data_IF_919481682901
#
_entry.id   IF_919481682901
#
_cell.length_a   1.000
_cell.length_b   1.000
_cell.length_c   1.000
_cell.angle_alpha   90.00
_cell.angle_beta   90.00
_cell.angle_gamma   90.00
#
_symmetry.space_group_name_H-M   'P 1'
#
loop_
_entity.id
_entity.type
_entity.pdbx_description
1 polymer ?
#
# COMPACT_ATOMS: atom_id res chain seq x y z
N UNK A 1 16.49 -5.93 -16.43
CA UNK A 1 15.20 -5.74 -15.21
C UNK A 1 14.77 -5.04 -15.23
N UNK A 2 15.41 -3.61 -14.46
CA UNK A 2 15.24 -2.24 -14.07
C UNK A 2 14.39 -1.68 -15.45
N UNK A 3 14.16 -1.91 -16.49
CA UNK A 3 13.22 -1.08 -17.85
C UNK A 3 11.99 -1.40 -17.34
N UNK A 4 11.53 -2.92 -17.06
CA UNK A 4 10.61 -3.90 -17.13
C UNK A 4 9.79 -3.23 -15.62
N UNK A 5 10.77 -3.36 -14.52
CA UNK A 5 10.21 -2.72 -13.13
C UNK A 5 9.74 -1.17 -13.05
N UNK A 6 10.67 -0.34 -14.09
CA UNK A 6 10.02 0.82 -14.09
C UNK A 6 8.40 0.91 -14.99
N UNK A 7 8.05 0.25 -16.09
CA UNK A 7 7.44 0.30 -16.77
C UNK A 7 6.08 -0.72 -16.10
N UNK A 8 5.95 -1.43 -15.42
CA UNK A 8 5.16 -2.10 -13.92
C UNK A 8 4.71 -1.02 -12.87
N UNK A 9 5.90 -0.10 -12.42
CA UNK A 9 5.74 0.64 -11.76
C UNK A 9 4.77 2.02 -12.25
N UNK A 10 4.79 2.66 -13.15
CA UNK A 10 4.31 3.14 -13.45
C UNK A 10 2.81 3.10 -13.80
N UNK A 11 2.58 1.83 -14.77
CA UNK A 11 1.16 1.10 -15.36
C UNK A 11 0.62 0.90 -13.82
N UNK A 12 0.98 0.21 -12.71
CA UNK A 12 0.12 0.24 -11.74
C UNK A 12 0.18 1.02 -10.81
N UNK A 13 0.72 2.23 -10.85
CA UNK A 13 0.25 3.98 -10.75
C UNK A 13 -1.09 4.63 -10.81
N UNK A 14 -0.95 4.20 -12.43
CA UNK A 14 -1.79 5.32 -13.51
C UNK A 14 -2.94 4.45 -13.10
N UNK A 15 -3.17 3.04 -12.84
CA UNK A 15 -4.40 2.88 -12.69
C UNK A 15 -5.39 3.50 -11.60
N UNK A 16 -4.79 3.56 -10.11
CA UNK A 16 -5.50 4.15 -8.97
C UNK A 16 -5.60 5.01 -9.37
N UNK A 17 -4.62 6.38 -10.54
CA UNK A 17 -4.48 7.76 -10.39
C UNK A 17 -6.06 7.81 -11.47
N UNK A 18 -6.11 6.82 -12.80
CA UNK A 18 -7.14 7.06 -13.44
C UNK A 18 -8.66 6.81 -12.52
N UNK A 19 -8.83 5.76 -11.82
CA UNK A 19 -9.76 5.60 -11.30
C UNK A 19 -10.13 6.66 -9.93
N UNK A 20 -9.19 7.55 -9.67
CA UNK A 20 -9.87 8.90 -8.28
C UNK A 20 -10.31 9.65 -9.35
N UNK A 21 -9.46 10.46 -10.61
CA UNK A 21 -10.07 11.23 -11.53
C UNK A 21 -11.78 11.07 -11.55
N UNK A 22 -11.34 9.46 -12.60
CA UNK A 22 -12.73 9.44 -13.38
C UNK A 22 -14.15 9.21 -11.77
N UNK A 23 -13.56 8.90 -10.89
CA UNK A 23 -14.58 8.68 -9.18
C UNK A 23 -15.01 10.49 -8.57
N UNK A 24 -13.59 11.65 -9.14
CA UNK A 24 -13.64 12.38 -8.91
C UNK A 24 -14.76 13.18 -9.82
N UNK A 25 -14.65 13.11 -11.12
CA UNK A 25 -15.59 13.57 -12.24
C UNK A 25 -16.81 13.18 -12.16
N UNK A 26 -17.01 11.93 -12.01
CA UNK A 26 -18.68 11.10 -11.30
C UNK A 26 -19.34 11.50 -10.61
N UNK A 27 -18.50 11.96 -9.52
CA UNK A 27 -19.11 12.16 -8.07
C UNK A 27 -19.26 13.83 -7.93
N UNK A 28 -18.47 14.68 -8.96
CA UNK A 28 -18.72 15.97 -9.54
C UNK A 28 -20.58 16.22 -9.55
N UNK A 29 -21.25 16.83 -8.79
CA UNK A 29 -22.90 16.97 -8.89
C UNK A 29 -23.42 16.37 -8.18
N UNK A 30 -23.05 15.41 -7.03
CA UNK A 30 -23.47 14.67 -6.26
C UNK A 30 -24.26 13.59 -6.40
N UNK A 31 -23.55 12.58 -7.59
CA UNK A 31 -24.56 11.87 -8.77
C UNK A 31 -23.45 10.42 -7.74
N UNK A 32 -23.73 9.55 -7.40
CA UNK A 32 -23.95 8.24 -6.87
C UNK A 32 -23.10 7.42 -8.45
N UNK A 33 -22.25 7.15 -8.68
CA UNK A 33 -22.43 6.23 -9.81
C UNK A 33 -22.86 4.48 -9.58
N UNK A 34 -24.49 4.05 -9.31
CA UNK A 34 -24.68 2.99 -9.31
C UNK A 34 -24.75 2.04 -10.21
N UNK A 35 -23.57 2.14 -11.58
CA UNK A 35 -22.97 1.14 -12.27
C UNK A 35 -21.74 -0.06 -11.27
N UNK A 36 -22.82 -1.39 -11.45
CA UNK A 36 -21.60 -2.28 -10.77
C UNK A 36 -19.95 -2.33 -11.52
N UNK A 37 -19.83 -1.74 -12.48
CA UNK A 37 -18.58 -2.07 -13.17
C UNK A 37 -17.94 -1.72 -12.15
N UNK A 38 -18.21 0.03 -11.60
CA UNK A 38 -17.79 1.05 -11.25
C UNK A 38 -16.91 0.38 -9.68
N UNK A 39 -17.70 -0.11 -9.00
CA UNK A 39 -17.81 -1.31 -7.74
C UNK A 39 -16.04 -2.27 -7.85
N UNK A 40 -17.06 -2.85 -8.94
CA UNK A 40 -15.22 -3.96 -9.25
C UNK A 40 -13.68 -3.16 -9.87
N UNK A 41 -14.36 -1.95 -10.33
CA UNK A 41 -12.84 -1.18 -10.49
C UNK A 41 -12.13 -0.69 -9.44
N UNK A 42 -13.14 0.02 -8.22
CA UNK A 42 -12.96 0.27 -7.19
C UNK A 42 -12.02 -0.57 -5.94
N UNK A 43 -12.49 -2.03 -6.38
CA UNK A 43 -11.84 -3.10 -6.19
C UNK A 43 -10.28 -3.63 -6.67
N UNK A 44 -10.20 -3.94 -7.71
CA UNK A 44 -8.76 -3.65 -8.32
C UNK A 44 -8.51 -2.65 -8.15
N UNK A 45 -8.69 -1.64 -7.73
CA UNK A 45 -7.70 -0.20 -7.42
C UNK A 45 -7.19 -0.74 -5.88
N UNK A 46 -7.60 -1.25 -5.27
CA UNK A 46 -7.13 -1.63 -4.01
C UNK A 46 -5.88 -2.33 -4.05
N UNK A 47 -5.64 -3.10 -4.79
CA UNK A 47 -3.94 -3.81 -4.51
C UNK A 47 -2.76 -3.50 -5.65
N UNK A 48 -3.55 -2.30 -6.58
CA UNK A 48 -3.06 -1.53 -7.32
C UNK A 48 -1.29 -0.68 -7.01
N UNK A 49 -1.73 0.33 -6.15
CA UNK A 49 -0.73 0.86 -5.22
C UNK A 49 0.21 0.23 -4.53
N UNK A 50 -0.04 -0.88 -3.88
CA UNK A 50 0.85 -1.83 -3.37
C UNK A 50 1.70 -2.47 -4.63
N UNK A 51 1.08 -2.81 -5.32
CA UNK A 51 2.34 -3.40 -6.34
C UNK A 51 3.04 -2.56 -7.06
N UNK A 52 2.69 -1.40 -7.26
CA UNK A 52 3.58 0.08 -7.53
C UNK A 52 4.77 0.14 -6.92
N UNK A 53 4.08 0.42 -5.55
CA UNK A 53 5.26 0.36 -4.61
C UNK A 53 6.30 -0.76 -4.55
N UNK A 54 6.07 -2.09 -4.75
CA UNK A 54 7.00 -3.08 -5.01
C UNK A 54 7.80 -2.97 -5.72
N UNK A 55 7.31 -2.73 -6.97
CA UNK A 55 8.04 -2.46 -8.26
C UNK A 55 8.85 -1.44 -8.01
N UNK A 56 8.58 -0.45 -7.32
CA UNK A 56 9.33 1.01 -7.13
C UNK A 56 10.57 0.85 -6.53
N UNK A 57 10.32 -0.60 -5.48
CA UNK A 57 11.11 -0.73 -4.63
C UNK A 57 12.01 -1.81 -5.40
N UNK A 58 11.96 -2.80 -6.13
CA UNK A 58 12.56 -3.13 -7.34
C UNK A 58 13.86 -2.61 -8.09
N UNK A 59 12.83 -1.11 -8.23
CA UNK A 59 13.45 -0.14 -9.69
C UNK A 59 14.80 0.47 -9.19
N UNK A 60 14.36 0.91 -8.05
CA UNK A 60 15.81 1.46 -7.11
C UNK A 60 16.78 0.56 -6.19
N UNK A 61 16.06 -0.62 -5.46
CA UNK A 61 17.53 -1.52 -5.75
C UNK A 61 18.09 -2.03 -6.32
N UNK A 62 17.44 -3.17 -8.17
CA UNK A 62 17.98 -3.43 -9.50
C UNK A 62 18.78 -1.99 -9.61
N UNK A 63 18.34 -0.73 -9.55
CA UNK A 63 19.28 0.30 -10.37
C UNK A 63 20.59 0.55 -9.67
N UNK A 64 20.93 0.13 -8.42
CA UNK A 64 21.91 0.23 -7.59
C UNK A 64 22.86 -0.50 -7.96
N UNK A 65 22.65 -1.31 -8.13
CA UNK A 65 23.44 -2.83 -8.62
C UNK A 65 24.69 -2.80 -9.43
N UNK A 66 25.73 -2.59 -9.60
CA UNK A 66 26.59 -3.68 -8.41
C UNK A 66 26.78 -3.18 -7.01
N UNK A 67 26.77 -1.71 -6.70
CA UNK A 67 26.64 -1.19 -5.48
C UNK A 67 25.89 -1.34 -4.59
N UNK A 68 26.46 -1.11 -2.97
CA UNK A 68 25.93 -1.22 -2.04
C UNK A 68 25.99 0.17 -1.73
N UNK A 69 27.21 0.91 -1.47
CA UNK A 69 27.54 2.55 -1.00
C UNK A 69 28.30 2.63 -2.45
N UNK A 70 27.33 3.42 -3.16
CA UNK A 70 27.70 4.00 -4.35
C UNK A 70 28.69 5.06 -3.97
N UNK A 71 30.25 5.03 -4.62
CA UNK A 71 30.99 6.19 -4.59
C UNK A 71 30.38 7.93 -5.03
N UNK A 72 30.40 8.55 -3.80
CA UNK A 72 29.95 10.01 -4.16
C UNK A 72 30.73 10.87 -5.06
N UNK A 73 30.66 11.35 -6.17
CA UNK A 73 31.41 12.26 -6.79
C UNK A 73 31.97 13.69 -6.11
N UNK A 74 31.51 13.57 -4.96
CA UNK A 74 31.78 14.84 -4.21
C UNK A 74 32.28 14.83 -2.80
N UNK A 75 32.11 13.31 -2.39
CA UNK A 75 32.59 12.71 -1.13
C UNK A 75 34.06 11.73 -1.60
N UNK A 76 34.31 11.09 -0.47
CA UNK A 76 35.56 10.27 -0.27
C UNK A 76 35.40 8.87 -1.01
N UNK A 77 36.13 8.88 -2.00
CA UNK A 77 35.90 7.85 -3.10
C UNK A 77 36.47 6.66 -2.64
N UNK A 78 36.83 6.56 -1.82
CA UNK A 78 37.30 5.46 -0.68
C UNK A 78 36.34 4.47 0.04
N UNK A 79 35.56 5.36 0.02
CA UNK A 79 33.83 4.79 0.83
C UNK A 79 33.50 4.22 -0.84
N UNK A 80 33.21 3.17 -0.58
CA UNK A 80 33.00 2.04 -2.24
C UNK A 80 32.76 0.84 -1.47
N UNK A 81 31.51 0.41 -1.87
CA UNK A 81 31.14 -1.07 -1.00
C UNK A 81 30.34 -1.83 -2.55
N UNK A 82 30.64 -2.91 -2.90
CA UNK A 82 30.26 -3.46 -3.98
C UNK A 82 29.25 -5.24 -3.31
N UNK A 83 28.12 -5.06 -3.55
CA UNK A 83 27.08 -6.18 -3.06
C UNK A 83 28.44 -7.78 -2.85
N UNK A 84 29.13 -8.04 -4.10
CA UNK A 84 30.26 -8.90 -3.91
C UNK A 84 30.82 -9.22 -2.51
N UNK A 85 31.71 -7.86 -2.18
CA UNK A 85 32.53 -7.79 -1.10
C UNK A 85 31.95 -7.85 0.32
N UNK A 86 30.06 -7.43 0.41
CA UNK A 86 29.83 -7.50 1.59
C UNK A 86 28.94 -8.48 2.00
N UNK A 87 28.79 -9.16 1.25
CA UNK A 87 28.25 -10.72 1.46
C UNK A 87 29.24 -11.36 2.73
N UNK A 88 28.53 -11.89 3.97
CA UNK A 88 29.12 -12.58 5.03
C UNK A 88 29.21 -14.13 4.14
N UNK A 89 30.46 -14.64 4.70
CA UNK A 89 30.63 -16.06 4.20
C UNK A 89 30.25 -17.15 5.36
N UNK A 90 29.00 -17.40 5.25
CA UNK A 90 28.38 -18.13 5.30
C UNK A 90 28.24 -19.48 4.44
N UNK A 91 27.78 -20.83 5.60
CA UNK A 91 27.95 -22.22 4.51
C UNK A 91 26.39 -21.94 3.92
N UNK A 92 26.08 -22.59 2.58
CA UNK A 92 24.59 -22.25 2.18
C UNK A 92 23.65 -23.22 2.41
N UNK A 93 24.06 -24.15 3.18
CA UNK A 93 22.76 -25.12 4.22
C UNK A 93 22.40 -23.51 5.35
N UNK A 94 23.04 -23.14 6.01
CA UNK A 94 22.31 -21.75 6.77
C UNK A 94 21.54 -20.75 6.30
N UNK A 95 22.40 -20.25 5.17
CA UNK A 95 21.73 -19.42 4.55
C UNK A 95 19.78 -19.99 3.79
N UNK A 96 20.37 -20.70 3.20
CA UNK A 96 18.71 -22.06 2.84
C UNK A 96 17.87 -21.70 4.07
N UNK A 97 18.09 -22.66 4.87
CA UNK A 97 17.15 -22.71 6.14
C UNK A 97 16.93 -21.75 6.54
N UNK A 98 17.83 -20.24 6.82
CA UNK A 98 17.04 -19.28 7.63
C UNK A 98 15.84 -18.69 6.51
N UNK A 99 16.56 -18.36 5.04
CA UNK A 99 15.50 -18.26 3.87
C UNK A 99 14.17 -19.04 4.37
N UNK A 100 14.15 -20.04 4.29
CA UNK A 100 13.13 -21.19 4.09
C UNK A 100 12.29 -20.30 5.73
N UNK A 101 12.96 -20.85 6.64
CA UNK A 101 11.67 -20.42 8.05
C UNK A 101 11.54 -19.10 7.77
N UNK A 102 12.47 -17.87 7.70
CA UNK A 102 11.35 -16.38 7.81
C UNK A 102 10.51 -16.45 6.44
N UNK A 103 10.24 -17.38 5.40
CA UNK A 103 9.65 -16.98 4.37
C UNK A 103 8.11 -17.67 5.24
N UNK A 104 8.43 -19.56 5.64
CA UNK A 104 7.66 -19.75 5.92
C UNK A 104 6.52 -19.00 6.76
N UNK A 105 7.61 -18.22 8.07
CA UNK A 105 6.95 -17.80 8.95
C UNK A 105 5.86 -16.56 8.43
N UNK A 106 6.49 -15.47 7.31
CA UNK A 106 6.27 -14.53 7.07
C UNK A 106 4.33 -15.29 5.91
N UNK A 107 4.71 -16.38 5.59
CA UNK A 107 3.94 -16.71 4.88
C UNK A 107 2.65 -17.36 5.63
N UNK A 108 2.75 -17.84 6.68
CA UNK A 108 2.05 -18.25 7.83
C UNK A 108 1.20 -16.78 8.61
N UNK A 109 1.99 -15.87 8.89
CA UNK A 109 1.72 -14.47 9.26
C UNK A 109 0.73 -13.66 7.87
N UNK A 110 0.61 -13.76 7.11
CA UNK A 110 0.17 -13.26 5.70
C UNK A 110 -1.45 -13.78 5.84
N UNK A 111 -1.34 -15.40 5.68
CA UNK A 111 -2.16 -16.00 5.81
C UNK A 111 -3.22 -15.70 7.15
N UNK A 112 -2.83 -15.57 8.27
CA UNK A 112 -3.70 -15.01 9.37
C UNK A 112 -3.91 -13.91 9.28
N UNK A 113 -3.44 -12.92 8.57
CA UNK A 113 -3.64 -11.60 8.34
C UNK A 113 -4.48 -11.55 7.37
N UNK A 114 -4.57 -12.23 6.40
CA UNK A 114 -5.59 -12.33 5.05
C UNK A 114 -7.18 -12.71 5.76
N UNK A 115 -6.96 -13.49 6.21
CA UNK A 115 -8.76 -14.32 6.63
C UNK A 115 -8.61 -13.17 8.00
N UNK A 116 -7.88 -12.73 8.09
CA UNK A 116 -9.00 -11.53 9.36
C UNK A 116 -9.14 -10.50 8.94
N UNK A 117 -8.66 -9.95 8.03
CA UNK A 117 -9.12 -8.90 7.10
C UNK A 117 -10.40 -9.38 6.49
N UNK A 118 -10.38 -10.40 5.81
CA UNK A 118 -11.68 -10.71 5.38
C UNK A 118 -12.95 -11.13 5.93
N UNK A 119 -12.54 -11.51 7.05
CA UNK A 119 -13.37 -11.98 7.72
C UNK A 119 -13.98 -10.50 8.66
N UNK A 120 -13.13 -9.79 8.82
CA UNK A 120 -13.79 -8.29 9.35
C UNK A 120 -14.30 -7.18 8.09
N UNK A 121 -13.94 -7.44 7.07
CA UNK A 121 -14.54 -6.61 6.24
C UNK A 121 -16.03 -7.47 5.58
N UNK A 122 -15.82 -8.55 6.13
CA UNK A 122 -17.41 -8.98 5.87
C UNK A 122 -18.25 -9.29 6.98
N UNK A 123 -17.53 -9.43 7.96
CA UNK A 123 -18.60 -9.21 9.00
C UNK A 123 -19.64 -7.03 8.92
N UNK A 124 -18.44 -6.65 8.54
CA UNK A 124 -19.72 -4.97 8.14
C UNK A 124 -19.13 -4.00 9.64
N UNK A 125 -19.43 -3.25 9.73
CA UNK A 125 -20.01 -2.49 10.55
C UNK A 125 -20.60 -3.28 11.52
N UNK A 126 -20.18 -3.10 12.95
CA UNK A 126 -21.56 -3.69 13.58
C UNK A 126 -21.79 -2.90 14.58
N UNK A 127 -22.95 -2.93 15.41
CA UNK A 127 -23.85 -1.76 15.46
C UNK A 127 -23.16 -0.89 16.89
N UNK A 128 -22.04 -1.58 17.63
CA UNK A 128 -21.47 -0.86 18.64
C UNK A 128 -20.64 -0.01 17.85
N UNK A 129 -19.92 0.05 16.79
CA UNK A 129 -18.96 0.51 16.15
C UNK A 129 -19.72 1.67 15.31
N UNK A 130 -20.62 1.45 14.97
CA UNK A 130 -21.45 2.88 14.25
C UNK A 130 -21.17 4.57 15.62
N UNK A 131 -20.43 5.33 14.97
CA UNK A 131 -20.20 6.42 15.78
C UNK A 131 -22.17 6.83 15.91
N UNK A 132 -22.80 7.02 17.07
CA UNK A 132 -24.39 7.74 17.09
C UNK A 132 -24.37 8.29 16.03
N UNK A 133 -25.47 8.66 15.26
CA UNK A 133 -25.68 9.20 13.89
C UNK A 133 -26.27 10.61 14.85
N UNK A 134 -24.86 11.82 14.14
CA UNK A 134 -25.05 13.15 14.62
C UNK A 134 -26.37 13.47 14.99
N UNK A 135 -27.00 13.79 16.02
CA UNK A 135 -28.30 14.43 16.21
C UNK A 135 -28.62 15.34 15.31
N UNK A 136 -30.17 15.24 14.65
CA UNK A 136 -30.86 15.29 13.57
C UNK A 136 -30.30 17.30 13.72
N UNK A 137 -30.01 17.86 12.83
CA UNK A 137 -30.29 19.39 12.93
C UNK A 137 -31.24 20.07 13.73
N UNK A 138 -31.29 20.64 14.81
CA UNK A 138 -32.67 21.10 15.68
C UNK A 138 -33.78 21.76 14.42
N UNK A 139 -34.69 21.34 14.14
CA UNK A 139 -35.72 21.91 13.63
C UNK A 139 -35.58 23.58 13.76
N UNK A 140 -36.67 24.36 12.97
CA UNK A 140 -36.34 25.45 13.03
C UNK A 140 -37.11 25.85 14.20
N UNK A 141 -37.65 25.45 15.37
CA UNK A 141 -38.47 25.56 16.33
C UNK A 141 -37.33 25.19 17.29
N UNK A 142 -36.55 24.58 17.23
CA UNK A 142 -35.48 24.03 18.60
C UNK A 142 -34.26 25.15 18.55
N UNK A 143 -33.67 25.56 19.89
CA UNK A 143 -32.29 25.74 20.01
C UNK A 143 -31.61 25.09 20.19
N UNK A 144 -30.75 25.00 19.22
CA UNK A 144 -29.32 24.09 19.27
C UNK A 144 -28.69 24.58 20.32
N UNK A 145 -28.05 23.53 21.64
CA UNK A 145 -27.41 23.39 22.47
C UNK A 145 -26.09 23.95 22.36
N UNK A 146 -25.98 25.56 22.58
CA UNK A 146 -23.99 26.02 22.57
C UNK A 146 -23.21 24.84 23.73
N UNK A 147 -22.63 24.07 22.56
CA UNK A 147 -21.50 23.57 23.32
C UNK A 147 -20.14 23.85 23.42
N UNK A 148 -20.60 24.91 24.95
CA UNK A 148 -19.04 25.04 25.62
C UNK A 148 -18.37 24.18 26.40
N UNK A 149 -17.31 23.24 25.82
CA UNK A 149 -16.48 22.56 26.21
C UNK A 149 -15.11 22.72 26.01
N UNK A 150 -14.60 22.93 27.05
CA UNK A 150 -12.83 23.68 27.09
C UNK A 150 -12.01 22.39 27.05
#
# INVERSE_FOLDING_TARGET
MTYWSFRAMIGFLAIPVLFALLALWLTRGGRIPGRRWFAWFALLTIPAPFLANMFGWVFTEMGRQPWIVAPNPTGDQQVRLTVATAVSNHPFGMVVTSLVTFTLVYAVLAVIWFWLLKRYVVEGPQEHDAEPAAPAAPGSDEVAPLSFAY
#
